data_IF_073537295676
#
_entry.id   IF_073537295676
#
_cell.length_a   1.000
_cell.length_b   1.000
_cell.length_c   1.000
_cell.angle_alpha   90.00
_cell.angle_beta   90.00
_cell.angle_gamma   90.00
#
_symmetry.space_group_name_H-M   'P 1'
#
loop_
_entity.id
_entity.type
_entity.pdbx_description
1 polymer ?
#
# COMPACT_ATOMS: atom_id res chain seq x y z
N UNK A 1 -6.40 0.91 9.93
CA UNK A 1 -7.32 0.14 10.81
C UNK A 1 -7.38 -1.45 11.38
N UNK A 2 -7.40 -1.80 12.52
CA UNK A 2 -7.01 -3.00 13.02
C UNK A 2 -8.20 -3.68 12.55
N UNK A 3 -8.67 -4.83 11.92
CA UNK A 3 -10.22 -5.70 11.68
C UNK A 3 -10.02 -6.21 13.15
N UNK A 4 -11.28 -5.90 14.02
CA UNK A 4 -11.65 -7.20 15.12
C UNK A 4 -11.78 -8.39 14.30
N UNK A 5 -11.01 -9.24 15.33
CA UNK A 5 -10.91 -10.79 14.95
C UNK A 5 -9.97 -10.81 14.06
N UNK A 6 -9.28 -10.48 12.99
CA UNK A 6 -8.63 -10.74 11.81
C UNK A 6 -7.07 -11.24 12.50
N UNK A 7 -6.22 -12.27 11.89
CA UNK A 7 -4.95 -12.39 12.14
C UNK A 7 -4.18 -11.10 13.08
N UNK A 8 -4.22 -9.71 12.04
CA UNK A 8 -3.24 -8.33 12.46
C UNK A 8 -4.00 -8.18 13.60
N UNK A 9 -5.29 -8.08 14.75
CA UNK A 9 -5.85 -8.03 15.51
C UNK A 9 -5.35 -8.89 16.97
N UNK A 10 -5.28 -10.35 16.33
CA UNK A 10 -4.56 -11.27 17.40
C UNK A 10 -2.88 -10.95 17.79
N UNK A 11 -2.29 -10.17 16.74
CA UNK A 11 -0.97 -9.94 16.61
C UNK A 11 -1.25 -8.40 17.32
N UNK A 12 -2.01 -7.74 17.27
CA UNK A 12 -2.35 -6.44 17.73
C UNK A 12 -2.53 -6.41 19.36
N UNK A 13 -3.06 -7.47 20.15
CA UNK A 13 -3.49 -7.77 21.15
C UNK A 13 -2.25 -7.59 22.39
N UNK A 14 -1.01 -7.96 22.07
CA UNK A 14 -0.27 -8.19 22.67
C UNK A 14 1.23 -7.09 22.08
N UNK A 15 1.11 -6.04 21.18
CA UNK A 15 1.67 -5.20 20.56
C UNK A 15 2.34 -3.91 21.32
N UNK A 16 3.47 -4.12 21.62
CA UNK A 16 4.27 -2.81 22.19
C UNK A 16 3.99 -1.90 20.78
N UNK A 17 3.46 -0.62 20.95
CA UNK A 17 4.12 0.77 19.79
C UNK A 17 5.17 0.44 20.01
N UNK A 18 5.91 0.02 18.74
CA UNK A 18 7.22 -0.12 18.73
C UNK A 18 7.30 0.37 17.32
N UNK A 19 7.98 1.79 17.25
CA UNK A 19 8.45 2.46 15.69
C UNK A 19 9.11 1.36 14.99
N UNK A 20 8.91 1.01 13.88
CA UNK A 20 9.64 0.20 13.25
C UNK A 20 11.24 0.83 12.80
N UNK A 21 12.33 0.11 13.28
CA UNK A 21 13.42 1.00 12.81
C UNK A 21 13.40 1.16 11.19
N UNK A 22 13.86 2.04 10.57
CA UNK A 22 13.79 2.22 8.69
C UNK A 22 14.90 2.40 8.54
N UNK A 23 16.42 2.86 9.41
CA UNK A 23 17.31 3.39 9.08
C UNK A 23 18.41 2.57 7.86
N UNK A 24 18.03 1.03 7.87
CA UNK A 24 18.44 -0.02 7.01
C UNK A 24 17.92 0.12 5.89
N UNK A 25 17.23 0.89 5.40
CA UNK A 25 15.98 1.01 4.04
C UNK A 25 16.97 1.57 2.73
N UNK A 26 18.10 2.27 3.19
CA UNK A 26 19.18 2.87 2.07
C UNK A 26 18.31 3.21 0.56
N UNK A 27 17.68 4.32 1.10
CA UNK A 27 16.81 5.22 0.42
C UNK A 27 17.05 5.95 -0.65
N UNK A 28 17.20 5.72 -1.65
CA UNK A 28 17.63 6.49 -3.10
C UNK A 28 16.03 7.78 -3.39
N UNK A 29 16.51 9.14 -2.99
CA UNK A 29 15.45 10.26 -3.18
C UNK A 29 15.52 10.83 -4.83
N UNK A 30 14.95 10.58 -5.56
CA UNK A 30 14.78 11.46 -6.80
C UNK A 30 13.50 12.84 -6.66
N UNK A 31 14.43 13.80 -7.27
CA UNK A 31 13.24 14.81 -7.25
C UNK A 31 12.99 15.08 -8.93
N UNK A 32 11.83 14.91 -8.80
CA UNK A 32 10.80 15.21 -9.98
C UNK A 32 11.00 16.81 -10.62
N UNK A 33 11.11 17.10 -12.08
CA UNK A 33 11.39 18.37 -12.99
C UNK A 33 10.01 19.09 -12.34
N UNK A 34 9.07 18.67 -11.96
CA UNK A 34 7.61 18.65 -11.61
C UNK A 34 7.24 19.11 -10.26
N UNK A 35 8.07 19.10 -9.36
CA UNK A 35 8.27 18.98 -7.69
C UNK A 35 8.05 18.18 -6.60
N UNK A 36 7.43 17.07 -7.88
CA UNK A 36 7.53 15.84 -7.09
C UNK A 36 8.85 15.35 -6.14
N UNK A 37 8.24 13.97 -5.51
CA UNK A 37 9.96 13.49 -4.93
C UNK A 37 9.08 12.27 -4.53
N UNK A 38 9.85 11.08 -5.57
CA UNK A 38 9.97 9.52 -5.49
C UNK A 38 11.12 9.05 -4.32
N UNK A 39 11.04 8.35 -3.26
CA UNK A 39 11.32 7.46 -2.42
C UNK A 39 11.70 6.22 -2.57
N UNK A 40 13.18 5.53 -3.29
CA UNK A 40 12.89 4.23 -3.72
C UNK A 40 13.41 3.76 -2.48
N UNK A 41 12.95 2.39 -1.54
CA UNK A 41 13.42 2.09 -0.73
C UNK A 41 14.57 0.59 -0.97
N UNK A 42 15.18 0.33 -0.69
CA UNK A 42 15.53 -0.70 -0.37
C UNK A 42 14.79 -2.12 0.16
N UNK A 43 14.79 -3.95 -0.53
CA UNK A 43 14.08 -4.68 0.10
C UNK A 43 14.46 -4.34 1.76
N UNK A 44 12.95 -4.63 2.20
CA UNK A 44 13.02 -5.23 3.67
C UNK A 44 12.28 -6.68 3.71
N UNK A 45 12.56 -7.37 4.71
CA UNK A 45 11.94 -8.91 5.24
C UNK A 45 11.33 -9.01 6.68
N UNK A 46 11.38 -7.39 6.96
CA UNK A 46 10.81 -7.23 8.68
C UNK A 46 9.16 -6.83 8.02
N UNK A 47 8.47 -7.55 8.85
CA UNK A 47 7.24 -7.43 8.54
C UNK A 47 6.71 -6.18 9.13
N UNK A 48 7.38 -5.63 10.50
CA UNK A 48 6.69 -4.45 11.06
C UNK A 48 7.34 -2.91 10.25
N UNK A 49 8.56 -3.16 9.39
CA UNK A 49 8.79 -1.88 8.69
C UNK A 49 8.09 -2.23 7.61
N UNK A 50 7.79 -2.75 6.39
CA UNK A 50 6.28 -3.55 6.00
C UNK A 50 5.23 -2.68 6.03
N UNK A 51 4.69 -3.11 7.57
CA UNK A 51 3.42 -2.60 7.53
C UNK A 51 3.86 -1.03 7.97
N UNK A 52 4.10 -0.84 8.73
CA UNK A 52 4.37 0.84 8.68
C UNK A 52 4.46 1.58 7.34
N UNK A 53 4.97 1.06 6.26
CA UNK A 53 5.12 1.85 5.17
C UNK A 53 4.40 1.54 4.54
N UNK A 54 2.89 0.35 4.26
CA UNK A 54 1.98 0.43 3.76
C UNK A 54 0.91 1.56 4.81
N UNK A 55 1.11 1.84 6.36
CA UNK A 55 0.06 2.25 7.18
C UNK A 55 0.53 3.81 6.74
N UNK A 56 1.42 4.59 6.57
CA UNK A 56 2.07 5.20 6.26
C UNK A 56 1.29 6.45 4.90
N UNK A 57 1.19 5.54 4.11
CA UNK A 57 0.73 5.15 2.50
C UNK A 57 -0.72 6.32 2.42
N UNK A 58 -0.85 6.86 1.63
CA UNK A 58 -2.31 7.07 1.14
C UNK A 58 -3.21 6.43 0.32
N UNK A 59 -2.44 5.25 -0.24
CA UNK A 59 -2.79 4.14 -1.39
C UNK A 59 -1.95 3.68 -1.52
N UNK A 60 -1.95 1.89 -1.73
CA UNK A 60 -0.91 1.25 -2.39
C UNK A 60 -1.29 1.01 -4.24
N UNK A 61 0.07 1.67 -4.70
CA UNK A 61 -0.25 1.03 -6.37
C UNK A 61 0.24 0.48 -6.47
N UNK A 62 -0.56 -0.96 -7.35
CA UNK A 62 0.01 -2.56 -7.74
C UNK A 62 -0.25 -2.57 -9.25
N UNK A 63 0.83 -1.85 -9.60
CA UNK A 63 0.45 -1.90 -12.19
C UNK A 63 1.60 -3.22 -12.24
N UNK A 64 1.11 -4.47 -11.60
CA UNK A 64 0.97 -5.93 -11.82
C UNK A 64 0.62 -6.30 -13.15
N UNK A 65 1.25 -6.71 -14.62
CA UNK A 65 0.39 -7.12 -15.60
C UNK A 65 -0.69 -8.62 -15.46
N UNK A 66 0.09 -9.61 -14.67
CA UNK A 66 -0.41 -10.33 -13.99
C UNK A 66 0.04 -10.83 -13.02
N UNK A 67 -0.78 -10.96 -12.22
CA UNK A 67 -0.87 -11.31 -10.25
C UNK A 67 -2.07 -12.10 -10.01
N UNK A 68 -1.88 -13.54 -9.90
CA UNK A 68 -3.29 -14.44 -9.44
C UNK A 68 -3.96 -14.11 -8.37
N UNK A 69 -3.36 -13.98 -6.81
CA UNK A 69 -3.60 -13.57 -5.62
C UNK A 69 -2.75 -12.48 -5.25
N UNK A 70 -3.00 -10.80 -5.15
CA UNK A 70 -1.60 -10.79 -4.91
C UNK A 70 -1.67 -10.33 -3.01
N UNK A 71 -0.84 -10.96 -2.80
CA UNK A 71 -0.62 -10.99 -1.24
C UNK A 71 -0.10 -9.36 -1.13
N UNK A 72 0.41 -8.67 -1.27
CA UNK A 72 0.83 -7.70 -1.11
C UNK A 72 -0.47 -6.20 -1.59
N UNK A 73 -1.83 -6.72 -1.96
CA UNK A 73 -3.01 -5.92 -1.72
C UNK A 73 -3.85 -6.58 -0.65
N UNK A 74 -3.41 -7.61 0.43
CA UNK A 74 -3.82 -7.75 1.27
C UNK A 74 -3.21 -7.66 2.30
N UNK A 75 -1.77 -7.40 2.24
CA UNK A 75 -1.40 -6.62 3.11
C UNK A 75 -1.31 -5.33 3.80
N UNK A 76 -1.81 -4.65 2.25
CA UNK A 76 -1.92 -3.07 2.41
C UNK A 76 -3.60 -3.03 2.89
N UNK A 77 -4.42 -3.78 2.83
CA UNK A 77 -6.06 -3.69 2.96
C UNK A 77 -6.06 -3.81 4.20
N UNK A 78 -5.03 -4.99 5.18
CA UNK A 78 -4.81 -5.14 6.25
C UNK A 78 -4.43 -3.90 7.23
N UNK A 79 -3.41 -3.19 6.96
CA UNK A 79 -2.78 -2.01 7.07
C UNK A 79 -4.11 -0.99 7.05
N UNK A 80 -5.10 -1.32 6.39
CA UNK A 80 -6.08 0.06 6.09
C UNK A 80 -5.74 0.68 5.42
N UNK A 81 -4.75 0.67 4.39
CA UNK A 81 -4.11 1.67 2.93
C UNK A 81 -4.88 1.10 2.00
N UNK A 82 -5.89 1.69 1.12
CA UNK A 82 -6.34 1.60 0.13
C UNK A 82 -5.33 0.70 -1.43
N UNK A 83 -6.09 0.50 -2.11
CA UNK A 83 -5.30 -0.40 -3.15
C UNK A 83 -5.75 0.10 -4.50
N UNK A 84 -4.84 0.65 -5.17
CA UNK A 84 -5.36 0.99 -6.64
C UNK A 84 -4.10 -0.53 -7.10
N UNK A 85 -5.03 -1.05 -8.07
CA UNK A 85 -4.32 -2.35 -9.05
C UNK A 85 -4.85 -2.21 -10.37
N UNK A 86 -4.39 -3.00 -11.31
CA UNK A 86 -4.65 -3.22 -12.96
C UNK A 86 -5.58 -4.11 -12.30
N UNK A 87 -6.67 -4.30 -13.23
CA UNK A 87 -7.68 -5.06 -13.50
C UNK A 87 -7.28 -6.77 -13.92
N UNK A 88 -6.37 -7.20 -13.02
CA UNK A 88 -5.95 -8.82 -13.92
C UNK A 88 -5.66 -9.72 -12.65
N UNK A 89 -6.22 -10.80 -13.50
CA UNK A 89 -6.34 -12.16 -12.26
C UNK A 89 -6.77 -11.50 -10.72
N UNK A 90 -6.67 -12.27 -9.72
CA UNK A 90 -7.50 -12.13 -8.78
C UNK A 90 -7.32 -10.77 -7.92
N UNK A 91 -6.72 -9.44 -8.64
CA UNK A 91 -6.33 -8.61 -8.12
C UNK A 91 -7.97 -8.12 -7.12
N UNK A 92 -9.28 -7.75 -8.15
CA UNK A 92 -10.41 -7.54 -7.26
C UNK A 92 -10.95 -8.27 -6.09
N UNK A 93 -10.79 -9.32 -5.81
CA UNK A 93 -10.76 -10.09 -5.08
C UNK A 93 -10.13 -10.20 -3.89
N UNK A 94 -9.05 -9.27 -3.23
CA UNK A 94 -8.09 -9.14 -2.70
C UNK A 94 -9.07 -7.55 -1.79
N UNK A 95 -10.21 -6.86 -2.31
CA UNK A 95 -10.18 -5.89 -2.03
C UNK A 95 -11.34 -5.64 -0.35
N UNK A 96 -11.02 -5.13 0.64
CA UNK A 96 -12.47 -4.98 1.75
C UNK A 96 -12.27 -3.44 1.69
N UNK A 97 -11.63 -2.79 1.54
CA UNK A 97 -11.57 -1.54 1.80
C UNK A 97 -12.41 -0.62 0.82
N UNK A 98 -13.49 0.20 0.97
CA UNK A 98 -14.96 0.77 -0.16
C UNK A 98 -13.98 1.32 -0.91
N UNK A 99 -12.78 2.12 -0.65
CA UNK A 99 -11.75 2.75 -1.34
C UNK A 99 -10.59 2.40 -2.19
N UNK A 100 -11.01 0.98 -2.21
CA UNK A 100 -9.77 0.28 -3.20
C UNK A 100 -10.75 -0.04 -4.96
N UNK A 101 -9.35 -0.06 -6.20
CA UNK A 101 -10.35 -0.04 -7.09
C UNK A 101 -9.42 -0.97 -8.06
N UNK A 102 -9.87 -1.52 -8.83
CA UNK A 102 -9.03 -2.15 -10.24
C UNK A 102 -9.62 -0.96 -11.17
N UNK A 103 -8.04 -0.71 -11.68
CA UNK A 103 -7.70 -0.03 -13.18
C UNK A 103 -7.63 -0.60 -14.47
N UNK A 104 -8.08 -0.39 -15.37
CA UNK A 104 -7.20 -1.15 -16.86
C UNK A 104 -5.58 -0.44 -16.77
N UNK A 105 -5.56 0.35 -16.68
CA UNK A 105 -4.19 1.64 -16.81
C UNK A 105 -3.25 2.00 -16.36
N UNK A 106 -1.97 2.78 -16.23
CA UNK A 106 -1.69 4.07 -15.64
C UNK A 106 -2.25 5.30 -15.97
N UNK A 107 -3.03 5.25 -16.94
CA UNK A 107 -4.04 6.47 -17.22
C UNK A 107 -5.03 6.39 -16.38
N UNK A 108 -5.80 5.48 -16.23
CA UNK A 108 -7.35 5.70 -15.29
C UNK A 108 -6.89 5.86 -14.12
N UNK A 109 -5.55 5.05 -13.61
CA UNK A 109 -4.93 5.64 -12.06
C UNK A 109 -4.61 6.61 -11.82
N UNK A 110 -4.26 7.24 -12.65
CA UNK A 110 -3.68 8.74 -12.76
C UNK A 110 -4.71 10.06 -12.91
N UNK A 111 -5.43 9.32 -13.29
CA UNK A 111 -7.48 9.95 -13.10
C UNK A 111 -7.86 10.19 -11.80
N UNK A 112 -7.78 8.94 -11.39
CA UNK A 112 -8.12 8.25 -9.77
C UNK A 112 -7.27 9.10 -8.79
N UNK A 113 -6.01 9.35 -8.77
CA UNK A 113 -4.69 9.98 -7.99
C UNK A 113 -5.13 11.21 -7.92
N UNK A 114 -5.39 11.88 -9.00
CA UNK A 114 -6.32 13.78 -9.53
C UNK A 114 -7.42 13.70 -8.73
N UNK A 115 -8.14 12.86 -8.79
CA UNK A 115 -9.58 13.16 -7.90
C UNK A 115 -9.30 12.54 -6.50
N UNK A 116 -8.53 11.72 -5.86
CA UNK A 116 -8.25 11.50 -4.35
C UNK A 116 -7.76 12.65 -3.33
N UNK A 117 -6.83 13.16 -4.64
CA UNK A 117 -6.17 14.49 -3.95
C UNK A 117 -7.40 15.98 -3.28
N UNK A 118 -8.24 15.57 -4.03
CA UNK A 118 -9.33 17.03 -4.03
C UNK A 118 -10.16 16.94 -2.46
N UNK A 119 -10.23 15.52 -1.72
CA UNK A 119 -10.58 15.53 -0.57
C UNK A 119 -10.22 16.10 0.35
N UNK A 120 -9.03 17.24 0.74
CA UNK A 120 -8.67 17.66 1.99
C UNK A 120 -8.71 19.48 1.93
#
# INVERSE_FOLDING_TARGET
MVIKGSACAEVAQDALLVSPDLSDLAPTIVKLRGGGVVILLSKTSSPQQLAAIYSAADVLFNPTLEDNYPTVNLESEACGTPVIAYDTGGCAETYTNASSRSVVDHREARLLFEAMRCSC
#
